data_IF_783577408364
#
_entry.id   IF_783577408364
#
_cell.length_a   1.000
_cell.length_b   1.000
_cell.length_c   1.000
_cell.angle_alpha   90.00
_cell.angle_beta   90.00
_cell.angle_gamma   90.00
#
_symmetry.space_group_name_H-M   'P 1'
#
loop_
_entity.id
_entity.type
_entity.pdbx_description
1 polymer ?
#
# COMPACT_ATOMS: atom_id res chain seq x y z
N UNK A 1 25.73 -10.30 -19.91
CA UNK A 1 26.02 -10.95 -18.97
C UNK A 1 25.06 -10.70 -18.20
N UNK A 2 24.10 -12.25 -18.01
CA UNK A 2 22.56 -12.54 -17.85
C UNK A 2 22.65 -12.28 -15.90
N UNK A 3 21.81 -10.65 -15.98
CA UNK A 3 21.58 -10.39 -14.49
C UNK A 3 20.44 -11.98 -14.24
N UNK A 4 21.23 -12.55 -13.47
CA UNK A 4 20.18 -13.42 -12.21
C UNK A 4 18.87 -12.20 -11.81
N UNK A 5 17.64 -12.64 -12.21
CA UNK A 5 16.75 -12.30 -11.17
C UNK A 5 16.46 -13.19 -9.98
N UNK A 6 16.84 -12.79 -8.87
CA UNK A 6 16.66 -13.73 -7.48
C UNK A 6 14.78 -12.94 -7.51
N UNK A 7 14.28 -13.84 -7.71
CA UNK A 7 13.11 -13.91 -7.45
C UNK A 7 13.13 -14.61 -5.94
N UNK A 8 12.57 -13.77 -4.62
CA UNK A 8 12.75 -14.31 -3.40
C UNK A 8 12.43 -15.38 -3.06
N UNK A 9 13.12 -16.63 -2.92
CA UNK A 9 12.87 -18.10 -2.84
C UNK A 9 11.78 -18.20 -1.50
N UNK A 10 11.73 -17.14 -0.98
CA UNK A 10 11.11 -17.67 0.29
C UNK A 10 9.19 -17.59 -0.29
N UNK A 11 9.23 -16.96 -1.62
CA UNK A 11 7.52 -16.81 -1.93
C UNK A 11 6.71 -18.43 -2.85
N UNK A 12 8.45 -19.08 -2.83
CA UNK A 12 8.26 -20.42 -3.44
C UNK A 12 7.60 -21.68 -2.18
N UNK A 13 7.83 -21.41 -1.18
CA UNK A 13 7.04 -21.77 0.13
C UNK A 13 5.82 -21.89 0.74
N UNK A 14 4.69 -22.55 -0.23
CA UNK A 14 3.12 -21.97 -0.07
C UNK A 14 3.32 -22.74 1.52
N UNK A 15 3.69 -22.56 2.13
CA UNK A 15 3.10 -22.70 4.04
C UNK A 15 2.19 -22.50 4.09
N UNK A 16 0.73 -23.17 3.58
CA UNK A 16 -0.45 -22.67 4.00
C UNK A 16 -1.06 -22.43 5.46
N UNK A 17 -0.96 -20.98 5.87
CA UNK A 17 -1.44 -20.95 7.51
C UNK A 17 -2.63 -21.13 7.66
N UNK A 18 -3.09 -22.48 8.53
CA UNK A 18 -3.34 -23.00 8.99
C UNK A 18 -4.05 -22.04 10.47
N UNK A 19 -5.04 -21.51 10.38
CA UNK A 19 -6.00 -21.06 11.78
C UNK A 19 -6.41 -22.41 12.17
N UNK A 20 -6.23 -22.68 13.59
CA UNK A 20 -6.92 -23.68 14.57
C UNK A 20 -8.03 -22.56 14.85
N UNK A 21 -9.25 -22.57 14.53
CA UNK A 21 -10.65 -22.51 15.14
C UNK A 21 -11.55 -23.39 15.94
N UNK A 22 -11.21 -23.29 17.61
CA UNK A 22 -11.91 -24.31 18.31
C UNK A 22 -13.04 -24.74 18.26
N UNK A 23 -13.87 -25.47 17.55
CA UNK A 23 -15.04 -25.69 17.95
C UNK A 23 -15.57 -27.14 18.07
N UNK A 24 -15.99 -27.00 19.80
CA UNK A 24 -16.96 -28.06 20.15
C UNK A 24 -17.44 -29.25 19.90
N UNK A 25 -16.51 -29.81 19.58
CA UNK A 25 -17.03 -31.65 18.94
C UNK A 25 -16.77 -32.28 17.62
N UNK A 26 -16.33 -31.57 16.78
CA UNK A 26 -16.31 -31.80 14.97
C UNK A 26 -14.18 -31.39 14.88
N UNK A 27 -13.51 -32.01 13.94
CA UNK A 27 -12.25 -32.02 13.45
C UNK A 27 -12.26 -30.69 13.11
N UNK A 28 -10.98 -30.10 13.84
CA UNK A 28 -10.97 -28.62 12.88
C UNK A 28 -11.10 -28.71 11.54
N UNK A 29 -11.71 -27.72 11.13
CA UNK A 29 -11.87 -27.62 9.64
C UNK A 29 -10.27 -27.04 9.37
N UNK A 30 -9.24 -27.27 8.56
CA UNK A 30 -8.48 -26.51 8.07
C UNK A 30 -9.10 -26.15 7.17
N UNK A 31 -9.13 -24.42 7.15
CA UNK A 31 -9.04 -23.53 6.53
C UNK A 31 -7.60 -23.00 5.46
N UNK A 32 -7.94 -23.68 4.40
CA UNK A 32 -6.21 -22.90 3.86
C UNK A 32 -6.81 -21.74 2.83
N UNK A 33 -6.45 -20.60 3.74
CA UNK A 33 -6.40 -19.27 2.91
C UNK A 33 -5.61 -19.05 2.09
N UNK A 34 -5.91 -18.32 1.21
CA UNK A 34 -5.27 -18.34 -0.28
C UNK A 34 -4.30 -16.83 0.44
N UNK A 35 -2.90 -16.91 0.02
CA UNK A 35 -2.17 -16.16 0.05
C UNK A 35 -2.72 -14.58 -0.47
N UNK A 36 -2.21 -13.59 0.01
CA UNK A 36 -2.81 -12.53 -0.42
C UNK A 36 -1.79 -11.42 -1.58
N UNK A 37 -0.88 -12.82 -2.53
CA UNK A 37 -0.03 -12.39 -3.23
C UNK A 37 0.07 -13.09 -4.50
N UNK A 38 -0.67 -12.69 -5.36
CA UNK A 38 -0.57 -13.13 -7.03
C UNK A 38 0.87 -12.95 -7.48
N UNK A 39 0.85 -14.27 -8.26
CA UNK A 39 2.57 -14.50 -8.71
C UNK A 39 2.53 -13.90 -10.25
N UNK A 40 0.66 -13.73 -10.75
CA UNK A 40 1.05 -12.54 -12.36
C UNK A 40 1.45 -11.02 -11.98
N UNK A 41 1.05 -10.97 -11.01
CA UNK A 41 0.90 -9.41 -10.42
C UNK A 41 2.39 -9.17 -9.82
N UNK A 42 3.16 -9.84 -9.10
CA UNK A 42 4.60 -9.76 -9.02
C UNK A 42 5.47 -9.83 -10.09
N UNK A 43 5.16 -10.67 -11.24
CA UNK A 43 5.88 -10.75 -12.01
C UNK A 43 5.25 -9.64 -13.24
N UNK A 44 4.29 -8.68 -13.36
CA UNK A 44 4.17 -7.50 -13.95
C UNK A 44 4.63 -6.39 -13.25
N UNK A 45 5.16 -6.39 -12.05
CA UNK A 45 5.68 -5.19 -11.30
C UNK A 45 6.74 -5.37 -11.88
N UNK A 46 8.00 -6.54 -11.31
CA UNK A 46 8.83 -6.97 -11.60
C UNK A 46 9.50 -6.49 -12.80
N UNK A 47 8.92 -5.81 -13.82
CA UNK A 47 9.44 -5.37 -15.13
C UNK A 47 9.20 -3.80 -15.06
N UNK A 48 8.64 -3.27 -13.99
CA UNK A 48 8.57 -1.66 -13.90
C UNK A 48 9.64 -1.36 -12.93
N UNK A 49 10.30 -2.05 -12.25
CA UNK A 49 11.24 -1.87 -11.15
C UNK A 49 12.63 -0.54 -11.86
N UNK A 50 12.76 -0.44 -12.80
CA UNK A 50 13.53 0.72 -13.38
C UNK A 50 12.90 1.94 -13.96
N UNK A 51 11.77 1.75 -13.55
CA UNK A 51 10.97 2.85 -14.13
C UNK A 51 9.97 3.72 -12.89
N UNK A 52 10.18 2.85 -11.43
CA UNK A 52 9.59 3.33 -10.45
C UNK A 52 10.31 5.08 -9.93
N UNK A 53 11.53 5.50 -10.08
CA UNK A 53 11.56 7.06 -10.15
C UNK A 53 11.85 7.82 -11.05
N UNK A 54 11.56 7.20 -12.40
CA UNK A 54 11.17 8.49 -13.12
C UNK A 54 9.85 9.03 -13.53
N UNK A 55 9.98 10.22 -12.98
CA UNK A 55 8.64 11.61 -12.77
C UNK A 55 8.24 11.99 -14.12
N UNK A 56 8.61 11.30 -14.71
CA UNK A 56 8.03 11.46 -16.59
C UNK A 56 7.52 10.33 -16.97
N UNK A 57 7.77 8.83 -16.38
CA UNK A 57 7.86 7.93 -17.09
C UNK A 57 6.06 7.08 -16.61
N UNK A 58 6.12 5.89 -17.60
CA UNK A 58 4.86 5.16 -16.91
C UNK A 58 4.02 5.40 -15.67
N UNK A 59 4.98 5.26 -14.59
CA UNK A 59 4.57 6.03 -13.21
C UNK A 59 4.14 7.49 -12.44
N UNK A 60 4.32 8.30 -13.73
CA UNK A 60 4.16 9.38 -13.20
C UNK A 60 3.05 9.87 -12.57
N UNK A 61 2.02 9.33 -12.92
CA UNK A 61 1.01 9.81 -11.96
C UNK A 61 0.67 9.30 -10.74
N UNK A 62 1.89 7.99 -10.09
CA UNK A 62 1.84 8.16 -8.25
C UNK A 62 2.73 9.04 -8.35
N UNK A 63 3.89 9.48 -9.04
CA UNK A 63 4.59 10.58 -8.25
C UNK A 63 3.49 11.76 -8.18
N UNK A 64 2.91 12.28 -9.29
CA UNK A 64 2.10 13.98 -8.94
C UNK A 64 1.10 13.47 -7.52
N UNK A 65 0.28 11.91 -7.77
CA UNK A 65 -0.59 11.95 -6.48
C UNK A 65 -0.16 12.40 -4.98
N UNK A 66 1.77 11.78 -4.84
CA UNK A 66 2.20 12.61 -3.84
C UNK A 66 1.79 14.09 -3.34
N UNK A 67 1.06 14.66 -4.33
CA UNK A 67 1.31 15.89 -4.21
C UNK A 67 -0.01 16.64 -3.24
N UNK A 68 -0.72 15.62 -3.28
CA UNK A 68 -2.41 15.56 -2.35
C UNK A 68 -2.24 14.33 -1.57
N UNK A 69 -1.75 13.06 -1.72
CA UNK A 69 -1.78 11.90 -0.93
C UNK A 69 -0.76 12.11 0.50
N UNK A 70 0.26 12.87 0.27
CA UNK A 70 0.90 13.32 1.04
C UNK A 70 0.69 14.27 2.60
N UNK A 71 0.38 15.32 1.93
CA UNK A 71 -0.68 16.24 2.76
C UNK A 71 -1.87 15.65 3.42
N UNK A 72 -2.41 15.01 2.39
CA UNK A 72 -3.72 14.22 3.66
C UNK A 72 -3.04 13.29 4.54
N UNK A 73 -2.41 12.54 4.31
CA UNK A 73 -2.12 11.59 5.66
C UNK A 73 -1.11 12.40 6.77
N UNK A 74 -0.38 13.25 5.96
CA UNK A 74 0.35 14.30 7.05
C UNK A 74 -0.87 15.11 8.07
N UNK A 75 -1.82 15.45 7.37
CA UNK A 75 -3.10 15.75 8.30
C UNK A 75 -3.54 15.52 9.60
N UNK A 76 -3.60 14.08 8.80
CA UNK A 76 -4.65 13.23 9.68
C UNK A 76 -3.96 12.64 10.73
N UNK A 77 -2.50 12.52 10.38
CA UNK A 77 -1.51 12.27 11.60
C UNK A 77 -1.42 13.60 12.71
N UNK A 78 -1.21 14.26 12.17
CA UNK A 78 -1.56 15.69 13.16
C UNK A 78 -2.53 15.58 13.99
N UNK A 79 -3.73 15.60 13.77
CA UNK A 79 -4.85 15.38 14.27
C UNK A 79 -4.90 14.48 15.35
N UNK A 80 -4.25 13.24 15.47
CA UNK A 80 -3.98 12.23 16.13
C UNK A 80 -3.06 12.32 17.25
N UNK A 81 -2.00 13.35 17.06
CA UNK A 81 -1.02 13.96 17.98
C UNK A 81 -1.50 14.91 18.86
N UNK A 82 -1.50 14.64 20.09
CA UNK A 82 -2.15 15.81 21.52
C UNK A 82 -0.88 16.88 21.37
N UNK A 83 0.31 16.81 21.09
CA UNK A 83 1.68 17.77 21.27
C UNK A 83 2.01 18.84 20.18
N UNK A 84 2.10 19.54 20.60
CA UNK A 84 3.20 20.59 19.65
C UNK A 84 4.32 20.13 18.98
N UNK A 85 4.06 19.53 17.66
CA UNK A 85 5.22 19.07 16.86
C UNK A 85 6.02 20.48 16.30
N UNK A 86 7.16 20.30 15.77
CA UNK A 86 8.04 20.78 15.39
C UNK A 86 8.00 20.50 13.81
N UNK A 87 6.94 22.22 13.34
CA UNK A 87 6.40 22.09 11.84
C UNK A 87 7.87 21.48 10.97
N UNK A 88 9.32 21.76 11.18
CA UNK A 88 9.80 21.27 10.32
C UNK A 88 10.11 19.77 10.36
N UNK A 89 9.88 19.13 11.60
CA UNK A 89 9.69 17.19 10.99
C UNK A 89 8.21 17.38 11.46
N UNK A 90 7.72 17.12 10.87
CA UNK A 90 5.74 17.04 11.56
C UNK A 90 5.46 16.02 11.98
N UNK A 91 5.83 14.46 11.44
CA UNK A 91 6.23 13.09 11.83
C UNK A 91 7.29 12.53 12.67
N UNK A 92 7.69 13.04 13.28
CA UNK A 92 8.85 13.29 14.25
C UNK A 92 8.20 11.93 15.32
N UNK A 93 8.84 10.96 15.56
CA UNK A 93 8.16 9.76 16.43
C UNK A 93 7.18 9.10 15.79
N UNK A 94 6.67 8.81 15.10
CA UNK A 94 6.07 8.36 14.23
C UNK A 94 6.97 7.29 13.16
N UNK A 95 6.41 5.77 13.60
CA UNK A 95 6.58 4.53 12.49
C UNK A 95 5.67 4.27 11.86
N UNK A 96 5.36 4.37 10.44
CA UNK A 96 4.62 4.33 9.43
C UNK A 96 4.96 3.19 8.49
N UNK A 97 4.15 1.96 7.74
CA UNK A 97 4.32 0.82 7.40
C UNK A 97 3.74 1.55 5.97
N UNK A 98 4.28 1.40 4.78
CA UNK A 98 4.14 1.86 3.74
C UNK A 98 4.11 -0.06 2.63
N UNK A 99 2.85 -0.06 2.43
CA UNK A 99 2.46 -1.53 2.29
C UNK A 99 2.33 -1.35 0.61
N UNK A 100 2.91 -2.69 -0.20
CA UNK A 100 3.05 -1.91 -1.60
C UNK A 100 4.08 -0.70 -2.00
N UNK A 101 5.22 -0.69 -1.46
CA UNK A 101 5.49 0.57 -1.33
C UNK A 101 6.35 0.33 -2.81
N UNK A 102 6.78 -0.16 -3.65
CA UNK A 102 7.43 -0.65 -4.61
C UNK A 102 9.43 0.06 -4.43
N UNK A 103 9.13 1.00 -4.83
CA UNK A 103 10.63 1.46 -4.61
C UNK A 103 11.01 2.52 -4.16
N UNK A 104 9.85 2.86 -3.14
CA UNK A 104 9.67 3.63 -2.21
C UNK A 104 9.03 5.40 -2.60
N UNK A 105 8.57 5.51 -3.75
CA UNK A 105 7.69 6.92 -4.09
C UNK A 105 6.70 7.90 -3.35
N UNK A 106 6.00 7.03 -2.09
CA UNK A 106 5.40 7.20 -0.97
C UNK A 106 6.66 7.55 0.38
N UNK A 107 7.10 6.49 0.03
CA UNK A 107 8.37 6.42 1.62
C UNK A 107 9.00 7.19 1.95
N UNK A 108 9.73 8.07 0.46
CA UNK A 108 10.55 9.19 0.88
C UNK A 108 9.97 10.27 1.18
N UNK A 109 8.94 10.59 0.60
CA UNK A 109 8.28 12.08 1.16
C UNK A 109 8.03 11.82 2.72
N UNK A 110 7.18 10.66 3.42
CA UNK A 110 7.36 10.28 4.56
C UNK A 110 8.53 10.45 5.62
N UNK A 111 9.41 9.91 5.15
CA UNK A 111 10.83 10.15 5.76
C UNK A 111 11.39 11.74 6.10
N UNK A 112 11.39 12.18 4.67
CA UNK A 112 11.58 13.26 4.79
C UNK A 112 10.82 14.10 5.79
N UNK A 113 9.85 14.23 5.90
CA UNK A 113 8.73 14.79 7.57
C UNK A 113 9.08 14.23 8.47
N UNK A 114 10.05 13.03 8.95
CA UNK A 114 10.51 13.05 9.93
C UNK A 114 10.06 11.50 10.69
N UNK A 115 8.96 10.92 9.70
CA UNK A 115 9.00 9.34 10.14
C UNK A 115 9.96 8.71 9.67
N UNK A 116 9.44 7.54 10.62
CA UNK A 116 10.48 6.17 10.32
C UNK A 116 9.44 5.38 9.45
N UNK A 117 9.69 5.07 8.73
CA UNK A 117 9.70 4.20 7.41
C UNK A 117 9.87 2.48 6.99
N UNK A 118 8.48 1.49 7.19
CA UNK A 118 9.38 0.42 6.83
C UNK A 118 8.20 0.48 5.35
N UNK A 119 8.92 0.10 4.57
CA UNK A 119 8.55 -0.12 3.16
C UNK A 119 9.18 -1.48 2.34
N UNK A 120 7.27 -2.38 2.45
CA UNK A 120 7.24 -3.85 2.38
C UNK A 120 6.53 -3.48 1.11
N UNK A 121 7.30 -4.68 0.48
CA UNK A 121 6.90 -5.25 -0.87
C UNK A 121 7.06 -6.72 -1.08
N UNK A 122 5.86 -7.25 -2.03
CA UNK A 122 6.67 -8.79 -2.81
C UNK A 122 7.70 -9.07 -3.81
N UNK A 123 8.02 -7.60 -4.26
CA UNK A 123 9.15 -7.70 -5.33
C UNK A 123 10.67 -6.95 -5.18
N UNK A 124 10.89 -8.36 -4.66
CA UNK A 124 12.59 -8.28 -4.18
C UNK A 124 13.17 -7.12 -5.06
N UNK A 125 13.11 -6.62 -6.37
CA UNK A 125 13.88 -5.80 -7.06
C UNK A 125 13.06 -4.65 -6.57
N UNK A 126 11.80 -4.26 -6.66
CA UNK A 126 11.64 -3.05 -6.25
C UNK A 126 12.34 -2.75 -4.60
N UNK A 127 12.14 -3.52 -3.51
CA UNK A 127 13.28 -3.60 -2.48
C UNK A 127 14.03 -2.85 -2.80
N UNK A 128 15.30 -3.74 -3.26
CA UNK A 128 16.83 -3.60 -3.69
C UNK A 128 16.88 -1.88 -4.23
N UNK A 129 16.16 -1.62 -5.31
CA UNK A 129 15.69 -0.51 -5.44
C UNK A 129 15.59 0.61 -4.85
N UNK A 130 15.05 0.38 -3.86
CA UNK A 130 14.25 1.31 -2.71
C UNK A 130 15.21 1.83 -1.99
N UNK A 131 15.93 0.51 -1.25
CA UNK A 131 17.30 0.80 -0.64
C UNK A 131 18.36 1.26 -0.93
N UNK A 132 18.84 0.83 -2.45
CA UNK A 132 20.04 1.72 -3.32
C UNK A 132 19.43 3.30 -3.16
N UNK A 133 18.34 3.57 -3.63
CA UNK A 133 17.84 5.01 -3.52
C UNK A 133 17.68 5.81 -2.56
N UNK A 134 17.55 5.13 -1.58
CA UNK A 134 17.47 5.59 0.24
C UNK A 134 18.80 6.21 0.04
N UNK A 135 20.39 5.14 0.00
CA UNK A 135 21.58 5.80 -0.04
C UNK A 135 22.14 6.79 -1.05
N UNK A 136 21.42 7.18 -2.00
CA UNK A 136 21.84 8.45 -2.77
C UNK A 136 21.15 9.17 -2.16
N UNK A 137 19.49 9.16 -2.35
CA UNK A 137 18.88 10.70 -1.89
C UNK A 137 18.56 10.95 -0.44
N UNK A 138 18.49 10.09 0.20
CA UNK A 138 18.41 10.57 1.87
C UNK A 138 19.56 11.16 2.27
N UNK A 139 19.40 12.38 2.59
CA UNK A 139 20.43 12.92 4.07
C UNK A 139 21.13 11.69 5.02
N UNK A 140 22.31 11.45 5.51
CA UNK A 140 22.80 10.54 6.14
C UNK A 140 22.01 10.69 7.64
N UNK A 141 21.64 11.09 7.95
CA UNK A 141 20.56 10.97 9.73
C UNK A 141 19.65 10.39 9.36
N UNK A 142 19.28 10.74 8.10
CA UNK A 142 17.47 10.41 7.61
C UNK A 142 17.53 9.21 6.78
N UNK A 143 18.84 8.30 6.59
CA UNK A 143 18.82 6.79 5.74
C UNK A 143 18.50 5.50 7.05
N UNK A 144 18.88 5.87 8.33
CA UNK A 144 18.20 5.18 9.38
C UNK A 144 16.56 4.73 9.54
N UNK A 145 16.34 5.76 9.29
CA UNK A 145 14.31 6.17 9.31
C UNK A 145 13.78 5.29 7.77
N UNK A 146 14.88 4.93 6.95
CA UNK A 146 14.35 3.97 6.02
C UNK A 146 14.48 2.61 6.10
N UNK A 147 13.60 1.91 5.92
CA UNK A 147 14.07 -0.04 5.98
C UNK A 147 13.24 -0.32 4.89
N UNK A 148 13.43 -1.28 3.83
CA UNK A 148 12.92 -2.17 3.08
C UNK A 148 12.73 -3.48 2.96
N UNK A 149 12.02 -3.88 2.85
CA UNK A 149 11.74 -4.98 3.38
C UNK A 149 11.15 -5.99 2.13
N UNK A 150 11.22 -7.24 1.70
CA UNK A 150 10.63 -8.10 0.80
C UNK A 150 10.07 -9.48 1.32
N UNK A 151 8.49 -9.19 1.54
CA UNK A 151 7.94 -9.78 2.10
C UNK A 151 6.33 -10.01 2.31
N UNK A 152 5.44 -10.84 1.90
CA UNK A 152 3.97 -10.03 2.42
C UNK A 152 3.91 -9.73 3.44
N UNK A 153 2.59 -8.87 3.54
CA UNK A 153 1.91 -8.35 5.14
C UNK A 153 1.61 -9.41 5.90
N UNK A 154 0.69 -10.67 5.49
CA UNK A 154 0.80 -11.83 6.44
C UNK A 154 2.44 -12.04 6.88
N UNK A 155 2.92 -12.75 6.39
CA UNK A 155 4.37 -13.05 6.61
C UNK A 155 4.93 -12.15 7.56
N UNK A 156 5.21 -10.63 7.21
CA UNK A 156 5.55 -9.77 8.00
C UNK A 156 4.87 -9.92 9.35
N UNK A 157 3.37 -9.87 9.31
CA UNK A 157 2.25 -9.79 10.71
C UNK A 157 2.11 -10.59 11.28
N UNK A 158 3.35 -12.03 11.12
CA UNK A 158 3.47 -13.38 11.55
C UNK A 158 4.74 -13.22 13.06
N UNK A 159 5.59 -11.67 12.28
CA UNK A 159 6.75 -11.82 13.64
C UNK A 159 6.22 -10.77 14.44
N UNK A 160 6.54 -11.76 15.55
CA UNK A 160 6.07 -10.97 17.10
C UNK A 160 6.62 -9.56 17.43
N UNK A 161 7.52 -9.19 17.10
CA UNK A 161 8.01 -7.37 16.92
C UNK A 161 7.21 -6.47 16.06
N UNK A 162 6.51 -7.20 14.99
CA UNK A 162 5.92 -6.26 13.88
C UNK A 162 5.15 -6.21 15.05
N UNK A 163 4.11 -6.81 15.68
CA UNK A 163 2.30 -6.71 16.45
C UNK A 163 2.82 -4.95 17.33
N UNK A 164 1.31 -4.77 16.79
CA UNK A 164 1.26 -3.48 17.42
C UNK A 164 2.06 -2.58 16.85
N UNK A 165 3.61 -2.15 16.08
CA UNK A 165 4.55 -1.92 16.04
C UNK A 165 4.28 -0.17 15.32
N UNK A 166 3.29 0.04 14.38
CA UNK A 166 2.74 1.00 13.27
C UNK A 166 1.77 1.60 14.22
N UNK A 167 2.36 3.45 13.95
CA UNK A 167 1.19 4.56 14.43
C UNK A 167 0.73 4.90 13.16
N UNK A 168 0.82 4.34 12.00
CA UNK A 168 0.13 4.04 10.63
C UNK A 168 0.66 3.04 9.83
N UNK A 169 -0.74 2.95 8.82
CA UNK A 169 -0.06 2.10 7.88
C UNK A 169 -0.72 2.80 6.34
N UNK A 170 -0.10 2.83 5.32
CA UNK A 170 -0.94 3.30 4.35
C UNK A 170 -0.48 2.13 2.93
N UNK A 171 -1.43 1.92 2.81
CA UNK A 171 -2.06 0.92 1.23
C UNK A 171 -2.38 1.71 0.20
N UNK A 172 -1.45 1.89 -0.44
CA UNK A 172 -2.01 2.88 -1.68
C UNK A 172 -2.06 2.12 -2.90
N UNK A 173 -2.98 2.26 -3.69
CA UNK A 173 -2.79 1.31 -4.98
C UNK A 173 -2.68 -0.18 -4.86
N UNK A 174 -2.84 -0.89 -3.88
CA UNK A 174 -2.79 -1.92 -3.61
C UNK A 174 -3.70 -2.75 -3.68
N UNK A 175 -4.63 -2.95 -2.69
CA UNK A 175 -5.68 -3.68 -2.43
C UNK A 175 -6.59 -4.27 -3.51
N UNK A 176 -6.73 -3.84 -4.86
CA UNK A 176 -6.90 -4.12 -6.22
C UNK A 176 -6.23 -5.24 -6.55
N UNK A 177 -4.85 -5.49 -6.32
CA UNK A 177 -4.15 -6.58 -6.70
C UNK A 177 -3.99 -7.54 -5.77
N UNK A 178 -4.86 -7.51 -4.97
CA UNK A 178 -4.61 -8.65 -3.68
C UNK A 178 -5.57 -9.68 -3.40
N UNK A 179 -5.31 -10.66 -4.21
CA UNK A 179 -6.47 -12.15 -4.23
C UNK A 179 -6.95 -12.58 -2.48
N UNK A 180 -6.78 -11.67 -1.59
CA UNK A 180 -7.53 -12.30 0.02
C UNK A 180 -7.50 -10.92 0.30
N UNK A 181 -8.46 -9.70 0.23
CA UNK A 181 -8.33 -8.95 1.19
C UNK A 181 -8.60 -8.50 2.34
N UNK A 182 -9.44 -10.24 2.92
CA UNK A 182 -9.48 -10.30 4.00
C UNK A 182 -8.64 -9.97 5.14
N UNK A 183 -7.81 -11.25 4.63
CA UNK A 183 -6.76 -12.00 4.97
C UNK A 183 -5.30 -10.53 5.24
N UNK A 184 -5.65 -9.80 4.01
CA UNK A 184 -4.86 -8.26 4.01
C UNK A 184 -5.02 -7.38 5.26
N UNK A 185 -6.17 -6.97 4.79
CA UNK A 185 -6.77 -6.29 5.98
C UNK A 185 -6.59 -6.74 7.39
N UNK A 186 -6.95 -8.16 7.86
CA UNK A 186 -6.82 -8.14 9.54
C UNK A 186 -5.40 -8.59 9.67
N UNK A 187 -4.01 -8.60 8.40
CA UNK A 187 -2.90 -8.89 8.68
C UNK A 187 -2.20 -7.10 9.02
N UNK A 188 -2.98 -6.19 8.30
CA UNK A 188 -2.24 -4.58 8.81
C UNK A 188 -3.31 -4.18 10.10
N UNK A 189 -4.47 -5.34 10.46
CA UNK A 189 -5.10 -4.69 11.57
C UNK A 189 -3.84 -5.16 13.38
N UNK A 190 -3.23 -6.22 12.93
CA UNK A 190 -2.61 -6.57 13.74
C UNK A 190 -0.92 -6.13 14.11
N UNK A 191 -0.63 -5.26 12.41
CA UNK A 191 0.30 -4.38 12.78
C UNK A 191 0.04 -3.47 13.51
N UNK A 192 -1.03 -2.42 13.44
CA UNK A 192 -1.14 -1.38 13.88
C UNK A 192 -1.48 -1.24 15.67
N UNK A 193 -0.81 -0.42 15.72
CA UNK A 193 -0.75 0.36 17.20
C UNK A 193 -2.55 0.33 17.37
N UNK A 194 -3.06 0.21 18.83
CA UNK A 194 -4.61 1.08 19.09
C UNK A 194 -4.56 2.39 18.80
N UNK A 195 -5.72 2.47 18.41
CA UNK A 195 -6.28 3.79 17.91
C UNK A 195 -5.35 4.15 16.64
N UNK A 196 -4.48 3.95 15.75
CA UNK A 196 -3.68 4.10 15.02
C UNK A 196 -4.71 4.07 13.77
N UNK A 197 -4.14 5.00 12.36
CA UNK A 197 -4.65 4.99 11.61
C UNK A 197 -4.10 4.26 10.23
N UNK A 198 -5.38 3.31 9.12
CA UNK A 198 -4.87 2.69 8.03
C UNK A 198 -5.46 3.74 6.88
N UNK A 199 -4.66 4.17 5.86
CA UNK A 199 -4.82 4.91 4.79
C UNK A 199 -4.60 3.77 3.33
N UNK A 200 -5.65 4.12 2.67
CA UNK A 200 -6.30 3.33 1.39
C UNK A 200 -6.32 4.77 0.37
N UNK A 201 -5.89 4.12 -0.81
CA UNK A 201 -6.40 4.49 -1.86
C UNK A 201 -6.28 3.59 -3.22
N UNK A 202 -7.33 3.33 -4.09
CA UNK A 202 -7.39 2.45 -4.66
C UNK A 202 -8.62 2.82 -6.02
N UNK A 203 -8.60 2.22 -7.59
CA UNK A 203 -9.89 2.66 -8.28
C UNK A 203 -11.23 1.59 -7.89
N UNK A 204 -12.06 2.55 -8.45
CA UNK A 204 -13.69 2.12 -7.87
C UNK A 204 -13.99 1.43 -9.11
N UNK A 205 -14.51 0.20 -8.43
CA UNK A 205 -15.53 -0.73 -9.57
C UNK A 205 -16.77 -0.23 -10.24
N UNK A 206 -16.76 1.08 -11.48
CA UNK A 206 -17.75 1.58 -11.61
C UNK A 206 -17.59 1.53 -13.15
N UNK A 207 -18.58 1.35 -14.12
CA UNK A 207 -18.39 1.93 -15.70
C UNK A 207 -17.63 2.51 -16.17
N UNK A 208 -17.79 3.78 -15.23
CA UNK A 208 -16.36 5.07 -15.77
C UNK A 208 -15.49 4.92 -15.50
N UNK A 209 -14.93 4.00 -14.49
CA UNK A 209 -13.95 3.34 -14.02
C UNK A 209 -13.13 2.50 -15.50
N UNK A 210 -13.72 1.47 -15.76
CA UNK A 210 -13.69 0.85 -16.64
C UNK A 210 -13.07 1.48 -18.21
N UNK A 211 -13.90 2.43 -18.39
CA UNK A 211 -13.52 3.05 -19.39
C UNK A 211 -12.53 3.94 -19.50
N UNK A 212 -12.16 4.82 -18.06
CA UNK A 212 -11.29 6.00 -18.13
C UNK A 212 -10.26 4.88 -17.52
N UNK A 213 -10.01 4.13 -16.63
CA UNK A 213 -8.71 3.84 -16.09
C UNK A 213 -8.31 2.99 -16.84
N UNK A 214 -9.10 1.44 -17.75
CA UNK A 214 -8.78 0.55 -18.56
C UNK A 214 -8.87 0.95 -19.74
N UNK A 215 -9.86 1.63 -20.46
CA UNK A 215 -9.45 1.73 -22.25
C UNK A 215 -8.91 2.46 -22.73
N UNK A 216 -9.20 4.28 -21.79
CA UNK A 216 -8.48 5.26 -22.16
C UNK A 216 -6.89 5.29 -21.96
N UNK A 217 -6.73 4.64 -20.19
CA UNK A 217 -5.41 4.98 -19.49
C UNK A 217 -4.25 3.87 -20.33
N UNK A 218 -4.99 2.79 -20.90
CA UNK A 218 -3.71 1.65 -20.93
C UNK A 218 -3.82 1.90 -22.94
N UNK A 219 -5.10 2.25 -23.58
CA UNK A 219 -5.21 2.91 -24.87
C UNK A 219 -4.33 3.70 -25.24
N UNK A 220 -4.41 4.98 -24.19
CA UNK A 220 -3.50 6.09 -24.61
C UNK A 220 -1.93 6.10 -23.76
N UNK A 221 -1.45 4.96 -23.74
CA UNK A 221 0.05 4.17 -23.16
C UNK A 221 0.20 5.42 -21.88
N UNK A 222 -0.79 5.87 -21.30
CA UNK A 222 -0.91 6.31 -19.75
C UNK A 222 -0.55 5.90 -18.59
N UNK A 223 -0.59 4.04 -18.77
CA UNK A 223 -0.63 3.31 -17.55
C UNK A 223 -0.08 2.03 -18.72
N UNK A 224 0.77 1.16 -17.83
CA UNK A 224 1.50 0.02 -18.72
C UNK A 224 0.18 -0.74 -19.30
N UNK A 225 0.22 -1.46 -20.00
CA UNK A 225 -0.73 -2.56 -20.40
C UNK A 225 -0.95 -3.68 -19.58
N UNK A 226 -2.26 -3.58 -19.18
CA UNK A 226 -2.30 -5.19 -18.78
C UNK A 226 -2.58 -4.77 -16.69
N UNK A 227 -2.18 -3.66 -16.50
CA UNK A 227 -2.01 -2.52 -14.86
C UNK A 227 -3.33 -2.90 -14.50
N UNK A 228 -4.14 -2.90 -15.20
CA UNK A 228 -5.90 -2.95 -14.30
C UNK A 228 -6.80 -3.73 -14.91
N UNK A 229 -6.98 -4.53 -13.91
CA UNK A 229 -8.65 -5.67 -14.39
C UNK A 229 -9.55 -5.23 -13.67
N UNK A 230 -10.31 -4.50 -14.16
CA UNK A 230 -11.54 -4.42 -13.81
C UNK A 230 -12.42 -5.29 -12.68
N UNK A 231 -12.74 -6.46 -12.77
CA UNK A 231 -12.56 -7.27 -12.03
C UNK A 231 -12.38 -7.58 -10.60
N UNK A 232 -10.99 -7.14 -10.11
CA UNK A 232 -10.15 -6.67 -9.09
C UNK A 232 -10.61 -5.42 -8.76
N UNK A 233 -11.31 -4.36 -9.72
CA UNK A 233 -11.26 -3.30 -8.41
C UNK A 233 -12.82 -3.81 -7.35
N UNK A 234 -12.14 -2.62 -6.57
CA UNK A 234 -12.89 -2.66 -5.13
C UNK A 234 -13.50 -1.65 -4.50
N UNK A 235 -14.55 -1.51 -4.20
CA UNK A 235 -16.03 -0.77 -4.53
C UNK A 235 -15.66 0.16 -2.55
N UNK A 236 -16.03 1.18 -2.50
CA UNK A 236 -15.94 1.71 -1.40
C UNK A 236 -17.06 1.16 -0.43
N UNK A 237 -17.65 0.65 -0.56
CA UNK A 237 -18.73 -0.29 0.04
C UNK A 237 -18.25 -1.77 0.84
N UNK A 238 -17.97 -2.22 -0.14
CA UNK A 238 -16.88 -3.36 -0.14
C UNK A 238 -15.73 -3.32 0.90
N UNK A 239 -15.47 -2.36 0.65
CA UNK A 239 -13.92 -2.16 1.37
C UNK A 239 -14.29 -1.85 2.16
N UNK A 240 -15.38 -0.84 3.10
CA UNK A 240 -16.15 -0.56 4.13
C UNK A 240 -16.51 -1.73 4.91
N UNK A 241 -17.14 -2.72 4.14
CA UNK A 241 -17.69 -3.89 4.57
C UNK A 241 -16.35 -5.17 5.31
N UNK A 242 -15.33 -5.18 4.25
CA UNK A 242 -14.21 -5.90 5.07
C UNK A 242 -13.37 -4.98 6.15
N UNK A 243 -13.50 -4.02 6.19
CA UNK A 243 -12.51 -3.22 7.06
C UNK A 243 -13.41 -2.79 8.44
N UNK A 244 -15.37 -3.24 8.58
CA UNK A 244 -15.94 -3.30 9.47
C UNK A 244 -15.49 -4.75 10.74
N UNK A 245 -15.49 -5.80 9.40
CA UNK A 245 -15.66 -7.33 9.34
C UNK A 245 -14.10 -7.53 10.30
N UNK A 246 -12.88 -6.36 9.85
CA UNK A 246 -11.85 -6.48 10.74
C UNK A 246 -11.79 -5.84 11.71
N UNK A 247 -12.97 -5.12 12.46
CA UNK A 247 -12.76 -3.93 13.60
C UNK A 247 -11.71 -2.87 13.61
N UNK A 248 -12.08 -2.50 11.95
CA UNK A 248 -11.76 -0.84 11.80
C UNK A 248 -13.15 0.14 12.29
N UNK A 249 -12.94 0.99 12.65
CA UNK A 249 -14.04 2.14 12.47
C UNK A 249 -13.22 2.76 10.86
N UNK A 250 -14.23 3.19 9.56
CA UNK A 250 -13.83 3.81 9.08
C UNK A 250 -14.08 5.11 9.63
N UNK A 251 -13.37 6.40 9.10
CA UNK A 251 -13.79 7.41 9.36
C UNK A 251 -14.32 8.12 8.22
N UNK A 252 -13.90 7.92 6.92
CA UNK A 252 -14.95 8.67 5.74
C UNK A 252 -14.31 7.58 4.47
N UNK A 253 -14.34 8.41 3.44
CA UNK A 253 -13.76 8.11 2.45
C UNK A 253 -14.38 9.35 1.30
N UNK A 254 -13.20 9.44 0.21
CA UNK A 254 -13.43 10.78 -0.61
C UNK A 254 -12.56 10.28 -1.87
N UNK A 255 -13.78 10.75 -3.28
CA UNK A 255 -13.60 10.45 -4.27
C UNK A 255 -11.72 11.27 -4.52
N UNK A 256 -11.75 11.03 -5.45
CA UNK A 256 -10.16 11.01 -6.41
C UNK A 256 -10.51 11.29 -8.22
N UNK A 257 -9.78 12.47 -8.49
CA UNK A 257 -10.05 12.62 -10.24
C UNK A 257 -8.37 12.50 -10.51
N UNK A 258 -7.77 12.13 -11.50
CA UNK A 258 -6.71 12.39 -12.29
C UNK A 258 -6.84 12.89 -13.53
N UNK A 259 -6.14 14.07 -14.13
CA UNK A 259 -6.07 14.92 -14.96
C UNK A 259 -4.93 14.72 -16.14
N UNK A 260 -5.17 13.47 -16.95
CA UNK A 260 -3.68 13.26 -17.52
C UNK A 260 -3.19 14.66 -18.55
N UNK A 261 -3.54 14.92 -18.85
CA UNK A 261 -3.27 16.32 -19.53
C UNK A 261 -2.38 17.34 -18.96
N UNK A 262 -2.42 17.39 -18.14
CA UNK A 262 -1.74 18.09 -16.60
C UNK A 262 -0.78 16.85 -15.90
N UNK A 263 -1.51 16.60 -15.65
CA UNK A 263 -0.98 15.26 -14.82
C UNK A 263 -1.00 15.52 -13.56
N UNK A 264 -2.13 15.93 -12.87
CA UNK A 264 -2.34 16.56 -11.45
C UNK A 264 -3.78 15.53 -10.97
N UNK A 265 -4.10 15.48 -9.95
CA UNK A 265 -4.90 14.92 -9.16
C UNK A 265 -5.15 16.07 -8.19
N UNK A 266 -6.74 15.67 -8.19
CA UNK A 266 -7.85 16.75 -7.78
C UNK A 266 -8.32 15.87 -6.22
N UNK A 267 -8.34 16.12 -4.99
CA UNK A 267 -10.11 15.89 -4.29
C UNK A 267 -11.23 15.94 -5.07
N UNK A 268 -12.44 15.15 -5.19
CA UNK A 268 -13.63 15.14 -5.69
C UNK A 268 -14.79 14.65 -4.61
N UNK A 269 -16.05 15.25 -5.23
CA UNK A 269 -16.90 14.77 -4.19
C UNK A 269 -17.38 13.39 -4.52
N UNK A 270 -17.23 13.14 -5.73
CA UNK A 270 -18.23 11.59 -5.90
C UNK A 270 -16.61 10.55 -6.14
N UNK A 271 -16.85 9.70 -5.87
CA UNK A 271 -15.88 8.27 -6.24
C UNK A 271 -15.95 7.40 -6.82
N UNK A 272 -16.27 8.18 -8.38
CA UNK A 272 -17.02 6.89 -9.30
C UNK A 272 -15.87 6.35 -9.90
N UNK A 273 -14.08 6.78 -9.86
CA UNK A 273 -13.17 6.29 -10.58
C UNK A 273 -12.29 5.83 -9.70
N UNK A 274 -11.69 7.01 -9.05
CA UNK A 274 -10.95 7.19 -7.72
C UNK A 274 -11.31 6.87 -6.68
N UNK A 275 -10.71 6.53 -5.28
CA UNK A 275 -11.00 6.96 -3.96
C UNK A 275 -10.10 6.49 -3.13
N UNK A 276 -9.77 8.06 -2.38
CA UNK A 276 -9.16 6.99 -0.88
C UNK A 276 -10.14 6.87 0.27
N UNK A 277 -9.87 6.06 1.43
CA UNK A 277 -10.23 6.17 2.32
C UNK A 277 -9.50 5.64 3.51
N UNK A 278 -9.52 6.47 4.94
CA UNK A 278 -9.30 6.45 6.32
C UNK A 278 -10.06 5.76 7.04
N UNK A 279 -9.96 4.91 7.60
CA UNK A 279 -9.54 3.55 8.82
C UNK A 279 -9.31 4.10 9.93
N UNK A 280 -9.68 3.66 11.02
CA UNK A 280 -8.51 3.69 12.60
C UNK A 280 -8.99 2.27 13.60
N UNK A 281 -8.08 1.65 13.80
CA UNK A 281 -7.91 0.78 14.77
C UNK A 281 -8.12 1.44 16.30
N UNK A 282 -9.80 0.75 16.67
CA UNK A 282 -9.97 1.07 17.97
C UNK A 282 -9.17 1.03 18.93
#
# INVERSE_FOLDING_TARGET
>A
MLGRIFVCRQIMSLRSYSTVVPSTGTKPKVIHLRPSVDPVEVEHFSQLVNEWMDENGSLKALHSFNRIRVPWILDELKKQKSSVNDDAVPLQGLRILDVGCGSGILSFPLIRLGAQVDGLDVVQGCVDAGTSIADRILPEKLRSSARFVCSSVEQFAAEQENIEAYDAIVASEVIEHVPNPNLFIRSCHRLLKPRSAIFFSTINRTFLSQVVAVELAEGLNLTPKGTHDWNKFVTPHELRSLLLDNNFQVAYDRGLFYDPLVNEWAWFVVNQVNYALLARKP
#
